data_IF_440704563414
#
_entry.id   IF_440704563414
#
_cell.length_a   1.000
_cell.length_b   1.000
_cell.length_c   1.000
_cell.angle_alpha   90.00
_cell.angle_beta   90.00
_cell.angle_gamma   90.00
#
_symmetry.space_group_name_H-M   'P 1'
#
loop_
_entity.id
_entity.type
_entity.pdbx_description
1 polymer ?
#
# COMPACT_ATOMS: atom_id res chain seq x y z
N UNK A 1 32.58 -15.15 -23.25
CA UNK A 1 31.94 -15.84 -24.00
C UNK A 1 30.63 -15.97 -22.88
N UNK A 2 30.02 -14.90 -22.26
CA UNK A 2 28.94 -14.15 -23.34
C UNK A 2 27.64 -14.53 -23.35
N UNK A 3 26.73 -13.66 -22.46
CA UNK A 3 25.01 -14.21 -22.37
C UNK A 3 24.80 -14.04 -20.80
N UNK A 4 24.37 -13.79 -19.86
CA UNK A 4 23.29 -12.25 -20.35
C UNK A 4 22.57 -12.70 -19.61
N UNK A 5 21.92 -12.51 -18.39
CA UNK A 5 20.27 -13.18 -18.03
C UNK A 5 20.36 -11.63 -16.68
N UNK A 6 19.66 -10.65 -16.91
CA UNK A 6 19.22 -9.55 -15.83
C UNK A 6 18.74 -10.05 -14.88
N UNK A 7 19.47 -9.90 -13.28
CA UNK A 7 19.17 -9.38 -12.02
C UNK A 7 17.88 -8.81 -12.30
N UNK A 8 16.43 -8.69 -12.34
CA UNK A 8 15.34 -7.89 -12.03
C UNK A 8 15.38 -7.49 -10.65
N UNK A 9 16.13 -6.44 -10.30
CA UNK A 9 15.84 -6.03 -8.80
C UNK A 9 14.88 -5.17 -8.56
N UNK A 10 14.18 -4.86 -7.82
CA UNK A 10 12.98 -3.82 -7.56
C UNK A 10 11.34 -3.94 -8.09
N UNK A 11 10.05 -3.70 -7.23
CA UNK A 11 9.94 -3.19 -6.15
C UNK A 11 9.47 -3.67 -4.84
N UNK A 12 9.91 -2.72 -3.52
CA UNK A 12 9.62 -3.31 -2.81
C UNK A 12 7.93 -2.24 -2.71
N UNK A 13 6.86 -3.25 -1.97
CA UNK A 13 5.50 -2.79 -1.93
C UNK A 13 4.91 -2.65 -0.65
N UNK A 14 4.47 -1.23 -0.28
CA UNK A 14 4.17 -1.17 1.00
C UNK A 14 3.06 -0.55 1.30
N UNK A 15 1.94 -0.64 2.47
CA UNK A 15 0.78 0.52 2.27
C UNK A 15 1.67 1.56 2.95
N UNK A 16 1.06 2.49 1.94
CA UNK A 16 1.70 4.10 1.83
C UNK A 16 0.34 5.36 2.34
N UNK A 17 0.34 5.50 3.61
CA UNK A 17 0.24 7.11 3.38
C UNK A 17 1.09 7.83 3.37
N UNK A 18 0.87 8.81 2.14
CA UNK A 18 2.01 9.87 1.89
C UNK A 18 1.90 10.82 2.85
N UNK A 19 2.91 11.21 3.58
CA UNK A 19 3.03 12.77 3.60
C UNK A 19 4.37 13.16 3.59
N UNK A 20 4.79 14.65 3.86
CA UNK A 20 4.66 15.33 2.06
C UNK A 20 5.96 16.15 2.12
N UNK A 21 5.81 16.47 0.85
CA UNK A 21 6.41 17.23 -0.27
C UNK A 21 6.13 17.06 -1.65
N UNK A 22 5.26 16.13 -2.38
CA UNK A 22 4.95 15.85 -3.35
C UNK A 22 4.40 16.84 -4.23
N UNK A 23 4.76 17.99 -4.75
CA UNK A 23 4.85 18.42 -6.61
C UNK A 23 4.07 17.34 -6.79
N UNK A 24 2.75 17.81 -7.77
CA UNK A 24 2.40 16.79 -8.61
C UNK A 24 3.39 16.00 -9.88
N UNK A 25 3.43 14.97 -9.45
CA UNK A 25 4.58 14.51 -10.28
C UNK A 25 3.57 13.10 -10.52
N UNK A 26 2.66 13.33 -11.52
CA UNK A 26 2.71 11.90 -11.99
C UNK A 26 2.47 10.32 -11.15
N UNK A 27 1.89 9.87 -11.21
CA UNK A 27 1.39 8.42 -10.76
C UNK A 27 2.61 7.07 -11.24
N UNK A 28 2.93 7.89 -12.39
CA UNK A 28 3.95 6.88 -13.47
C UNK A 28 5.49 7.44 -13.09
N UNK A 29 5.89 8.05 -12.33
CA UNK A 29 7.15 8.96 -12.17
C UNK A 29 7.82 8.21 -10.64
N UNK A 30 7.18 7.04 -9.71
CA UNK A 30 8.12 6.09 -9.07
C UNK A 30 9.46 5.76 -9.75
N UNK A 31 9.61 5.40 -10.96
CA UNK A 31 10.26 4.85 -11.74
C UNK A 31 11.29 6.29 -12.18
N UNK A 32 10.93 6.92 -12.12
CA UNK A 32 11.48 8.60 -12.56
C UNK A 32 12.00 9.60 -11.58
N UNK A 33 12.44 9.05 -10.03
CA UNK A 33 13.01 9.86 -9.28
C UNK A 33 14.73 9.71 -9.40
N UNK A 34 14.69 10.77 -10.08
CA UNK A 34 16.52 10.97 -10.74
C UNK A 34 16.93 11.41 -9.42
N UNK A 35 18.34 11.04 -9.37
CA UNK A 35 19.19 11.57 -7.78
C UNK A 35 18.85 13.21 -7.61
N UNK A 36 18.53 14.16 -8.64
CA UNK A 36 18.47 15.24 -9.28
C UNK A 36 17.05 16.11 -7.96
N UNK A 37 16.21 15.29 -7.67
CA UNK A 37 14.85 15.75 -6.92
C UNK A 37 14.83 14.64 -5.49
N UNK A 38 15.24 14.82 -4.39
CA UNK A 38 14.95 13.77 -3.56
C UNK A 38 13.12 13.80 -3.13
N UNK A 39 12.35 12.97 -2.96
CA UNK A 39 11.44 12.43 -2.68
C UNK A 39 11.33 13.17 -1.45
N UNK A 40 10.53 14.13 -1.19
CA UNK A 40 10.36 14.63 0.56
C UNK A 40 8.99 13.69 0.89
N UNK A 41 9.20 12.57 1.69
CA UNK A 41 7.85 12.01 2.34
C UNK A 41 8.23 10.92 2.56
N UNK A 42 7.16 10.41 3.05
CA UNK A 42 7.12 8.92 3.88
C UNK A 42 5.90 8.50 4.11
N UNK A 43 6.02 7.28 4.73
CA UNK A 43 4.58 6.41 4.35
C UNK A 43 4.15 5.58 5.91
N UNK A 44 2.90 5.76 6.21
CA UNK A 44 2.26 5.31 7.65
C UNK A 44 1.58 3.97 7.21
N UNK A 45 2.40 2.90 7.43
CA UNK A 45 2.05 1.64 7.71
C UNK A 45 0.75 1.26 8.82
N UNK A 46 -0.20 0.59 8.64
CA UNK A 46 -0.70 -0.19 9.89
C UNK A 46 -0.92 -1.52 9.34
N UNK A 47 -0.56 -2.65 10.45
CA UNK A 47 -0.37 -3.77 10.35
C UNK A 47 -1.35 -4.71 11.08
N UNK A 48 -2.18 -5.85 10.40
CA UNK A 48 -3.39 -6.51 11.67
C UNK A 48 -2.77 -7.17 11.89
N UNK A 49 -2.88 -7.35 13.59
CA UNK A 49 -2.20 -8.11 14.16
C UNK A 49 -2.88 -9.26 14.10
N UNK A 50 -2.17 -10.61 13.66
CA UNK A 50 -2.61 -12.31 13.75
C UNK A 50 -3.80 -12.23 13.38
N UNK A 51 -3.84 -12.12 11.91
CA UNK A 51 -5.09 -12.24 10.97
C UNK A 51 -5.83 -13.42 10.97
N UNK A 52 -6.69 -13.50 11.06
CA UNK A 52 -7.80 -14.33 11.18
C UNK A 52 -7.78 -15.64 10.02
N UNK A 53 -8.06 -14.83 8.72
CA UNK A 53 -7.84 -15.14 8.03
C UNK A 53 -6.49 -15.98 7.70
N UNK A 54 -6.87 -17.14 6.63
CA UNK A 54 -5.57 -18.30 6.61
C UNK A 54 -5.86 -18.37 4.92
N UNK A 55 -4.52 -18.83 4.62
CA UNK A 55 -4.23 -19.03 3.30
C UNK A 55 -4.12 -20.98 2.69
N UNK A 56 -3.82 -20.72 1.55
CA UNK A 56 -2.70 -22.20 0.88
C UNK A 56 -1.96 -21.84 0.39
N UNK A 57 -0.64 -23.15 0.35
CA UNK A 57 0.75 -23.02 -0.16
C UNK A 57 0.66 -23.96 -0.90
N UNK A 58 1.01 -23.97 -2.72
CA UNK A 58 0.89 -25.57 -3.43
C UNK A 58 1.78 -25.60 -3.97
N UNK A 59 2.37 -26.58 -4.15
CA UNK A 59 3.43 -26.88 -5.31
C UNK A 59 2.98 -26.77 -6.87
N UNK A 60 3.59 -25.75 -7.18
CA UNK A 60 3.18 -25.51 -8.80
C UNK A 60 3.86 -26.76 -9.59
N UNK A 61 5.17 -27.28 -8.97
CA UNK A 61 5.65 -28.37 -9.73
C UNK A 61 6.83 -29.38 -8.80
N UNK A 62 7.05 -30.03 -9.19
CA UNK A 62 7.56 -30.95 -8.08
C UNK A 62 9.44 -30.61 -8.02
N UNK A 63 9.66 -29.73 -8.69
CA UNK A 63 11.30 -29.26 -8.91
C UNK A 63 11.27 -28.19 -7.64
N UNK A 64 12.11 -28.38 -6.33
CA UNK A 64 12.28 -27.85 -5.60
C UNK A 64 12.75 -25.82 -6.09
N UNK A 65 12.99 -25.99 -7.09
CA UNK A 65 13.26 -24.62 -7.44
C UNK A 65 12.72 -23.50 -8.00
N UNK A 66 11.19 -24.14 -8.15
CA UNK A 66 10.19 -23.09 -8.47
C UNK A 66 9.12 -22.74 -7.55
N UNK A 67 9.40 -21.57 -7.58
CA UNK A 67 7.99 -20.87 -6.55
C UNK A 67 6.98 -21.44 -6.27
N UNK A 68 6.10 -21.62 -4.77
CA UNK A 68 4.35 -22.62 -5.45
C UNK A 68 3.99 -21.79 -5.39
N UNK A 69 2.46 -22.03 -5.72
CA UNK A 69 1.49 -20.71 -5.34
C UNK A 69 0.84 -20.54 -3.88
N UNK A 70 0.76 -19.73 -3.56
CA UNK A 70 0.40 -18.93 -2.65
C UNK A 70 -0.88 -18.20 -2.74
N UNK A 71 -2.08 -18.50 -1.89
CA UNK A 71 -3.03 -17.52 -1.67
C UNK A 71 -3.00 -16.88 -0.07
N UNK A 72 -3.76 -16.12 -0.10
CA UNK A 72 -3.84 -15.41 1.80
C UNK A 72 -4.85 -15.31 2.45
N UNK A 73 -6.14 -15.06 1.35
CA UNK A 73 -7.38 -14.69 1.55
C UNK A 73 -7.76 -13.63 2.32
N UNK A 74 -7.29 -12.34 1.79
CA UNK A 74 -7.08 -11.40 2.92
C UNK A 74 -8.48 -10.96 3.00
N UNK A 75 -8.68 -10.75 4.43
CA UNK A 75 -9.83 -10.06 4.93
C UNK A 75 -11.33 -11.26 4.58
N UNK A 76 -10.40 -12.52 4.69
CA UNK A 76 -11.73 -13.32 4.06
C UNK A 76 -12.59 -13.57 5.62
N UNK A 77 -11.80 -13.71 6.77
CA UNK A 77 -12.90 -13.28 7.86
C UNK A 77 -12.61 -11.97 8.45
N UNK A 78 -14.37 -11.38 8.70
CA UNK A 78 -14.57 -10.42 8.99
C UNK A 78 -14.00 -9.18 9.69
N UNK A 79 -13.43 -9.99 11.17
CA UNK A 79 -12.37 -8.87 11.90
C UNK A 79 -11.18 -8.86 11.40
N UNK A 80 -10.89 -8.98 10.70
CA UNK A 80 -9.22 -8.52 10.08
C UNK A 80 -9.87 -7.39 9.66
N UNK A 81 -10.46 -6.99 8.14
CA UNK A 81 -11.12 -6.01 7.96
C UNK A 81 -11.32 -4.92 8.87
N UNK A 82 -12.53 -5.19 9.68
CA UNK A 82 -12.92 -4.42 10.97
C UNK A 82 -11.29 -4.39 12.10
N UNK A 83 -10.39 -4.86 11.65
CA UNK A 83 -9.14 -4.16 12.27
C UNK A 83 -8.44 -3.41 11.76
N UNK A 84 -8.19 -3.80 10.49
CA UNK A 84 -8.00 -2.34 9.42
C UNK A 84 -8.37 -0.99 9.68
N UNK A 85 -9.87 -0.93 9.92
CA UNK A 85 -10.81 0.13 9.60
C UNK A 85 -10.33 0.89 10.78
N UNK A 86 -10.19 0.21 12.28
CA UNK A 86 -9.37 0.80 13.13
C UNK A 86 -8.30 1.06 13.31
N UNK A 87 -7.54 0.55 12.41
CA UNK A 87 -6.18 0.82 12.01
C UNK A 87 -6.06 2.10 11.40
N UNK A 88 -6.99 2.50 10.17
CA UNK A 88 -7.14 3.32 9.73
C UNK A 88 -7.42 4.85 10.35
N UNK A 89 -8.37 4.26 11.17
CA UNK A 89 -8.69 5.65 11.83
C UNK A 89 -8.14 6.01 13.11
N UNK A 90 -6.78 5.15 13.56
CA UNK A 90 -5.91 5.26 14.38
C UNK A 90 -4.81 5.68 13.70
N UNK A 91 -4.01 5.56 12.50
CA UNK A 91 -3.44 6.64 11.96
C UNK A 91 -4.09 8.36 11.49
N UNK A 92 -5.58 8.18 11.27
CA UNK A 92 -6.69 9.41 11.12
C UNK A 92 -5.82 10.48 12.42
N UNK A 93 -6.23 9.71 13.67
CA UNK A 93 -5.70 10.67 14.27
C UNK A 93 -4.38 11.14 14.75
N UNK A 94 -3.58 10.40 14.53
CA UNK A 94 -1.99 10.61 14.39
C UNK A 94 -1.92 11.52 13.41
N UNK A 95 -2.35 11.75 12.33
CA UNK A 95 -2.10 12.77 11.35
C UNK A 95 -2.98 14.25 11.45
N UNK A 96 -4.10 13.89 12.19
CA UNK A 96 -4.42 15.27 12.81
C UNK A 96 -3.95 15.57 13.86
N UNK A 97 -3.14 15.30 14.59
CA UNK A 97 -2.45 15.32 15.87
C UNK A 97 -1.55 16.76 15.75
N UNK A 98 -1.45 17.53 16.91
CA UNK A 98 -0.41 18.71 16.90
C UNK A 98 0.92 18.19 17.12
N UNK A 99 1.07 17.00 17.28
CA UNK A 99 2.57 16.15 17.13
C UNK A 99 3.33 16.09 15.64
N UNK A 100 2.06 15.89 14.83
CA UNK A 100 2.82 15.45 13.53
C UNK A 100 1.94 16.58 12.41
N UNK A 101 1.85 17.75 13.21
CA UNK A 101 1.59 18.95 12.22
C UNK A 101 2.62 19.54 11.47
N UNK A 102 3.62 19.20 11.52
CA UNK A 102 5.43 19.64 10.96
C UNK A 102 5.73 18.67 10.02
N UNK A 103 4.90 17.52 9.87
CA UNK A 103 5.05 16.77 8.86
C UNK A 103 3.85 16.62 7.81
N UNK A 104 3.22 17.35 7.97
CA UNK A 104 1.69 17.37 7.12
C UNK A 104 2.11 18.77 6.84
N UNK A 105 1.31 19.09 5.33
CA UNK A 105 0.75 20.23 4.79
C UNK A 105 -0.50 21.03 5.20
N UNK A 106 -0.68 22.24 5.58
CA UNK A 106 -1.76 22.73 6.97
C UNK A 106 -2.94 22.41 5.74
N UNK A 107 -3.04 22.53 4.20
CA UNK A 107 -3.93 22.39 3.52
C UNK A 107 -4.01 20.67 3.19
N UNK A 108 -3.68 19.71 3.72
CA UNK A 108 -3.92 18.21 3.36
C UNK A 108 -4.73 17.89 4.17
N UNK A 109 -6.01 17.26 3.85
CA UNK A 109 -7.16 16.58 4.66
C UNK A 109 -6.45 15.31 4.58
N UNK A 110 -6.86 14.85 5.25
CA UNK A 110 -6.74 13.12 5.90
C UNK A 110 -7.66 12.37 4.33
N UNK A 111 -8.60 12.75 4.04
CA UNK A 111 -9.02 12.12 2.61
C UNK A 111 -8.59 12.19 1.24
N UNK A 112 -7.92 13.99 1.24
CA UNK A 112 -6.91 13.42 1.01
C UNK A 112 -5.91 12.15 0.42
N UNK A 113 -5.27 12.38 1.82
CA UNK A 113 -4.24 11.42 1.90
C UNK A 113 -4.73 9.97 0.99
N UNK A 114 -5.91 9.46 1.92
CA UNK A 114 -6.30 8.31 1.74
C UNK A 114 -6.77 7.82 0.15
N UNK A 115 -7.35 9.30 -0.49
CA UNK A 115 -7.32 9.52 -2.19
C UNK A 115 -5.77 9.46 -2.88
N UNK A 116 -4.77 9.96 -2.66
CA UNK A 116 -3.91 10.00 -3.14
C UNK A 116 -3.11 8.39 -2.98
N UNK A 117 -3.11 7.52 -2.05
CA UNK A 117 -2.42 6.72 -1.42
C UNK A 117 -3.74 5.30 -2.50
N UNK A 118 -5.17 5.46 -2.44
CA UNK A 118 -5.46 4.92 -3.56
C UNK A 118 -5.71 4.57 -4.75
N UNK A 119 -5.25 5.83 -5.26
CA UNK A 119 -4.87 6.05 -6.82
C UNK A 119 -3.20 5.48 -6.74
N UNK A 120 -2.53 5.33 -5.74
CA UNK A 120 -0.98 4.51 -6.65
C UNK A 120 -1.44 3.33 -6.51
N UNK A 121 -0.46 2.08 -7.17
CA UNK A 121 -0.20 1.25 -7.41
C UNK A 121 0.60 0.75 -6.91
N UNK A 122 0.14 0.78 -5.22
CA UNK A 122 0.87 -0.28 -4.16
C UNK A 122 0.64 -1.88 -4.03
N UNK A 123 -0.60 -2.54 -4.75
CA UNK A 123 -0.51 -3.85 -5.05
C UNK A 123 -1.08 -4.09 -6.44
N UNK A 124 -1.19 -5.26 -7.02
CA UNK A 124 -1.71 -5.85 -7.76
C UNK A 124 -3.14 -6.19 -8.22
N UNK A 125 -3.65 -5.22 -7.20
CA UNK A 125 -5.38 -4.73 -7.57
C UNK A 125 -5.63 -4.23 -8.51
N UNK A 126 -6.72 -3.82 -9.20
CA UNK A 126 -7.16 -3.27 -10.26
C UNK A 126 -7.56 -1.51 -9.59
N UNK A 127 -6.95 -0.71 -9.95
CA UNK A 127 -7.60 0.65 -9.51
C UNK A 127 -8.89 1.01 -9.38
N UNK A 128 -9.59 1.58 -8.72
CA UNK A 128 -10.67 1.69 -8.21
C UNK A 128 -11.28 2.42 -9.69
N UNK A 129 -12.32 1.80 -9.72
CA UNK A 129 -13.39 2.47 -11.29
C UNK A 129 -14.82 2.34 -10.69
N UNK A 130 -15.37 3.08 -11.72
CA UNK A 130 -17.19 3.39 -11.80
C UNK A 130 -17.49 4.59 -10.71
N UNK A 131 -18.44 5.01 -10.53
CA UNK A 131 -18.86 6.07 -9.91
C UNK A 131 -18.73 6.37 -8.50
N UNK A 132 -17.81 7.16 -8.55
CA UNK A 132 -17.46 7.26 -7.23
C UNK A 132 -15.93 7.18 -7.13
N UNK A 133 -15.00 6.32 -7.69
CA UNK A 133 -14.01 6.16 -8.08
C UNK A 133 -13.07 7.64 -7.77
N UNK A 134 -13.13 8.48 -8.17
CA UNK A 134 -13.07 10.12 -8.25
C UNK A 134 -12.80 10.43 -6.19
N UNK A 135 -13.51 9.73 -5.43
CA UNK A 135 -14.10 10.33 -4.29
C UNK A 135 -12.81 9.80 -3.12
N UNK A 136 -13.00 10.35 -2.15
CA UNK A 136 -12.11 10.03 -0.64
C UNK A 136 -13.01 8.46 -0.89
N UNK A 137 -12.48 7.30 -0.52
CA UNK A 137 -13.18 6.21 -0.07
C UNK A 137 -13.17 6.15 1.16
N UNK A 138 -14.14 5.38 1.42
CA UNK A 138 -14.14 4.83 2.60
C UNK A 138 -13.28 4.30 3.57
N UNK A 139 -13.27 4.46 4.58
CA UNK A 139 -12.36 3.49 5.70
C UNK A 139 -11.96 1.82 4.97
N UNK A 140 -13.23 1.41 5.03
CA UNK A 140 -13.64 -0.45 4.37
C UNK A 140 -13.07 -0.62 2.91
N UNK A 141 -13.31 0.60 2.30
CA UNK A 141 -13.07 0.34 0.87
C UNK A 141 -11.46 0.85 0.65
N UNK A 142 -10.86 1.90 1.33
CA UNK A 142 -9.44 1.71 1.49
C UNK A 142 -8.94 0.52 1.98
N UNK A 143 -8.96 0.13 3.12
CA UNK A 143 -8.75 -1.58 3.30
C UNK A 143 -8.46 -2.62 2.36
N UNK A 144 -9.70 -2.69 1.50
CA UNK A 144 -9.69 -3.84 0.38
C UNK A 144 -8.98 -2.96 -0.71
N UNK A 145 -8.88 -2.28 -1.20
CA UNK A 145 -8.14 -2.04 -2.39
C UNK A 145 -6.73 -1.70 -2.34
N UNK A 146 -6.12 -1.19 -1.06
CA UNK A 146 -4.90 -0.45 -0.66
C UNK A 146 -3.77 -2.02 -0.07
N UNK A 147 -4.95 -3.23 0.08
CA UNK A 147 -3.94 -4.32 0.56
C UNK A 147 -2.70 -4.87 -0.26
N UNK A 148 -1.52 -4.76 0.70
CA UNK A 148 -0.40 -5.32 0.20
C UNK A 148 0.38 -6.24 1.07
N UNK A 149 1.56 -7.07 1.30
CA UNK A 149 2.51 -8.05 1.93
C UNK A 149 2.57 -7.01 2.94
N UNK A 150 2.81 -7.16 4.51
CA UNK A 150 4.01 -6.52 4.95
C UNK A 150 5.81 -8.00 5.62
N UNK A 151 5.30 -8.70 4.35
CA UNK A 151 6.66 -9.70 4.61
C UNK A 151 6.51 -10.64 5.70
N UNK A 152 5.53 -10.54 6.53
CA UNK A 152 5.17 -11.38 7.61
C UNK A 152 3.76 -12.69 7.86
N UNK A 153 4.51 -13.26 6.54
CA UNK A 153 3.41 -14.69 6.51
C UNK A 153 3.67 -15.68 7.75
#
# INVERSE_FOLDING_TARGET
>A
FGGGGSSGSSTRDYYAMFSPRATLLESNSMTKLSSAQPFQGGFLLEKVMGPLSTGHLELKTRNPRDNPVVTFNYFQHPDDLKRCVRGIQTIERVVQSKAFARYKYADMSFEYLLNLTASTPVNIRPPRSGPGASLPPSAEEFCQHTVTTIWHY
#
